data_IF_495222771402
#
_entry.id   IF_495222771402
#
_cell.length_a   1.000
_cell.length_b   1.000
_cell.length_c   1.000
_cell.angle_alpha   90.00
_cell.angle_beta   90.00
_cell.angle_gamma   90.00
#
_symmetry.space_group_name_H-M   'P 1'
#
loop_
_entity.id
_entity.type
_entity.pdbx_description
1 polymer ?
#
# COMPACT_ATOMS: atom_id res chain seq x y z
N UNK A 1 -14.50 18.04 -10.44
CA UNK A 1 -14.37 17.96 -11.56
C UNK A 1 -13.59 16.71 -11.65
N UNK A 2 -14.08 15.55 -12.21
CA UNK A 2 -13.44 14.22 -12.26
C UNK A 2 -12.25 14.31 -13.33
N UNK A 3 -11.32 13.60 -13.14
CA UNK A 3 -10.21 13.57 -13.15
C UNK A 3 -10.12 11.58 -13.56
N UNK A 4 -9.04 11.33 -15.23
CA UNK A 4 -9.34 9.83 -15.43
C UNK A 4 -7.44 9.89 -15.41
N UNK A 5 -6.95 8.55 -15.16
CA UNK A 5 -6.16 8.24 -15.78
C UNK A 5 -5.55 7.53 -17.18
N UNK A 6 -4.87 8.16 -17.72
CA UNK A 6 -4.54 7.78 -18.67
C UNK A 6 -3.04 6.70 -18.77
N UNK A 7 -3.73 5.30 -19.00
CA UNK A 7 -2.61 4.52 -18.56
C UNK A 7 -2.66 3.47 -19.62
N UNK A 8 -1.54 3.79 -20.20
CA UNK A 8 -1.57 2.79 -21.62
C UNK A 8 -1.25 1.30 -21.26
N UNK A 9 -1.63 -0.20 -21.81
CA UNK A 9 -1.10 -1.39 -21.83
C UNK A 9 0.34 -1.38 -21.73
N UNK A 10 1.00 -2.05 -20.98
CA UNK A 10 2.53 -2.17 -20.79
C UNK A 10 2.93 -3.37 -19.39
N UNK A 11 4.29 -3.19 -19.45
CA UNK A 11 5.11 -3.84 -18.34
C UNK A 11 4.61 -3.03 -17.27
N UNK A 12 5.02 -3.80 -15.78
CA UNK A 12 4.75 -3.15 -14.33
C UNK A 12 5.82 -2.05 -14.25
N UNK A 13 6.75 -1.55 -15.09
CA UNK A 13 7.74 -0.66 -14.93
C UNK A 13 7.21 0.60 -16.05
N UNK A 14 6.55 0.25 -17.06
CA UNK A 14 6.26 1.38 -17.66
C UNK A 14 4.96 2.21 -17.10
N UNK A 15 4.26 0.69 -16.54
CA UNK A 15 2.83 1.55 -15.94
C UNK A 15 3.31 2.69 -14.65
N UNK A 16 4.07 2.18 -14.09
CA UNK A 16 4.85 2.98 -12.80
C UNK A 16 5.12 4.50 -13.65
N UNK A 17 5.99 4.53 -14.42
CA UNK A 17 6.22 5.66 -15.02
C UNK A 17 5.30 6.39 -15.45
N UNK A 18 4.48 5.94 -15.82
CA UNK A 18 3.25 6.94 -16.81
C UNK A 18 2.16 7.23 -15.41
N UNK A 19 1.85 6.32 -14.65
CA UNK A 19 1.25 6.69 -13.43
C UNK A 19 2.17 7.89 -12.18
N UNK A 20 2.90 7.86 -12.23
CA UNK A 20 3.38 8.84 -11.21
C UNK A 20 3.56 10.21 -10.98
N UNK A 21 3.86 10.66 -12.85
CA UNK A 21 3.47 12.04 -13.12
C UNK A 21 1.78 12.62 -12.77
N UNK A 22 0.82 11.75 -12.96
CA UNK A 22 -0.28 11.65 -12.80
C UNK A 22 -0.81 11.80 -11.49
N UNK A 23 -0.33 10.71 -10.53
CA UNK A 23 -0.45 11.25 -9.36
C UNK A 23 0.13 12.20 -8.67
N UNK A 24 1.45 12.64 -9.28
CA UNK A 24 1.70 13.89 -8.30
C UNK A 24 0.50 15.22 -8.89
N UNK A 25 0.41 15.30 -9.86
CA UNK A 25 -0.38 16.06 -10.33
C UNK A 25 -1.82 15.87 -9.60
N UNK A 26 -2.45 14.89 -9.87
CA UNK A 26 -3.56 14.88 -8.75
C UNK A 26 -3.60 14.94 -7.49
N UNK A 27 -2.59 14.65 -6.11
CA UNK A 27 -2.75 15.72 -5.11
C UNK A 27 -1.86 16.97 -5.30
N UNK A 28 -1.22 17.15 -6.15
CA UNK A 28 -0.36 18.78 -6.30
C UNK A 28 -1.29 19.63 -5.49
N UNK A 29 -2.79 19.81 -5.66
CA UNK A 29 -3.80 21.10 -5.58
C UNK A 29 -4.11 20.62 -3.77
N UNK A 30 -4.13 19.26 -3.53
CA UNK A 30 -5.10 18.92 -2.18
C UNK A 30 -4.12 18.63 -1.00
N UNK A 31 -4.88 19.17 -0.14
CA UNK A 31 -3.92 19.33 1.16
C UNK A 31 -4.48 18.63 2.12
N UNK A 32 -6.01 17.63 1.99
CA UNK A 32 -6.46 16.86 2.75
C UNK A 32 -5.74 15.73 2.40
N UNK A 33 -5.31 15.24 3.75
CA UNK A 33 -4.92 13.71 3.71
C UNK A 33 -5.58 12.44 2.95
N UNK A 34 -6.76 12.35 3.73
CA UNK A 34 -7.66 11.45 3.63
C UNK A 34 -8.14 11.64 2.26
N UNK A 35 -8.36 12.54 1.52
CA UNK A 35 -8.63 12.64 0.13
C UNK A 35 -7.59 12.07 -0.73
N UNK A 36 -6.05 12.57 -0.69
CA UNK A 36 -5.55 12.57 -1.19
C UNK A 36 -4.84 10.67 -1.20
N UNK A 37 -4.82 9.89 0.08
CA UNK A 37 -4.58 8.70 0.14
C UNK A 37 -5.86 7.94 -0.57
N UNK A 38 -6.99 8.23 -0.40
CA UNK A 38 -7.93 7.82 -1.01
C UNK A 38 -7.74 7.37 -2.33
N UNK A 39 -7.57 8.72 -3.08
CA UNK A 39 -7.13 8.45 -4.71
C UNK A 39 -6.33 8.01 -5.14
N UNK A 40 -5.10 8.25 -4.01
CA UNK A 40 -3.81 7.72 -4.46
C UNK A 40 -4.23 5.78 -4.67
N UNK A 41 -4.38 5.21 -3.51
CA UNK A 41 -5.18 4.14 -2.96
C UNK A 41 -6.19 3.28 -4.37
N UNK A 42 -7.20 4.70 -5.02
CA UNK A 42 -7.95 4.19 -5.91
C UNK A 42 -6.88 3.76 -7.44
N UNK A 43 -6.26 4.78 -7.64
CA UNK A 43 -5.09 4.97 -8.87
C UNK A 43 -4.75 3.78 -8.97
N UNK A 44 -3.51 3.09 -7.94
CA UNK A 44 -2.91 2.23 -7.93
C UNK A 44 -3.64 1.20 -7.85
N UNK A 45 -4.91 0.95 -7.42
CA UNK A 45 -5.59 -0.45 -8.16
C UNK A 45 -6.31 -0.12 -9.02
N UNK A 46 -7.00 0.54 -9.87
CA UNK A 46 -6.91 0.66 -11.74
C UNK A 46 -5.83 0.35 -12.33
N UNK A 47 -4.97 1.05 -12.25
CA UNK A 47 -3.67 0.38 -12.86
C UNK A 47 -3.39 -0.76 -12.71
N UNK A 48 -2.95 -1.40 -11.58
CA UNK A 48 -2.30 -2.43 -11.15
C UNK A 48 -3.14 -3.82 -10.93
N UNK A 49 -4.34 -3.70 -10.70
CA UNK A 49 -5.04 -4.68 -10.20
C UNK A 49 -5.18 -5.05 -9.16
N UNK A 50 -4.19 -4.91 -8.09
CA UNK A 50 -4.00 -5.33 -6.57
C UNK A 50 -5.19 -5.89 -6.05
N UNK A 51 -5.15 -7.43 -5.29
CA UNK A 51 -6.14 -7.56 -4.53
C UNK A 51 -6.49 -6.70 -3.81
N UNK A 52 -6.16 -6.31 -2.93
CA UNK A 52 -5.89 -4.99 -1.89
C UNK A 52 -4.36 -4.15 -1.94
N UNK A 53 -5.14 -2.74 -1.91
CA UNK A 53 -4.09 -1.96 -1.31
C UNK A 53 -4.48 -0.84 -0.57
N UNK A 54 -3.91 -0.25 -0.09
CA UNK A 54 -4.12 0.80 0.93
C UNK A 54 -2.94 1.36 1.65
N UNK A 55 -3.13 2.36 3.09
CA UNK A 55 -2.43 2.54 3.98
C UNK A 55 -2.61 2.42 5.08
N UNK A 56 -1.68 2.48 6.06
CA UNK A 56 -1.76 2.48 7.35
C UNK A 56 -0.98 3.48 8.43
N UNK A 57 -1.23 4.06 9.03
CA UNK A 57 -1.09 5.47 9.26
C UNK A 57 -0.70 5.20 10.94
N UNK A 58 0.56 5.41 11.40
CA UNK A 58 1.07 5.29 12.87
C UNK A 58 0.73 5.70 13.49
N UNK A 59 -0.64 5.80 14.77
CA UNK A 59 -1.12 6.60 15.71
C UNK A 59 -0.56 6.15 17.04
N UNK A 60 1.26 6.03 17.99
CA UNK A 60 0.89 5.64 18.85
C UNK A 60 1.81 4.76 18.99
N UNK A 61 1.71 3.54 19.47
CA UNK A 61 2.83 2.42 19.20
C UNK A 61 1.74 1.24 18.11
N UNK A 62 0.89 1.39 17.08
CA UNK A 62 0.02 1.41 16.57
C UNK A 62 -0.20 1.94 15.06
N UNK A 63 -0.22 0.74 13.62
CA UNK A 63 -0.41 1.15 12.66
C UNK A 63 -1.82 1.04 12.74
N UNK A 64 -2.97 1.79 12.19
CA UNK A 64 -4.28 2.31 12.18
C UNK A 64 -4.79 2.34 10.45
N UNK A 65 -5.57 1.54 10.46
CA UNK A 65 -6.05 1.48 8.81
C UNK A 65 -6.80 3.05 8.52
N UNK A 66 -5.95 2.80 7.24
CA UNK A 66 -6.29 4.36 6.71
C UNK A 66 -7.44 4.13 5.17
N UNK A 67 -7.30 4.74 4.19
CA UNK A 67 -8.11 4.69 3.03
C UNK A 67 -7.56 3.77 2.45
N UNK A 68 -8.16 2.50 2.12
CA UNK A 68 -7.80 1.73 1.23
C UNK A 68 -8.91 0.81 0.04
N UNK A 69 -8.48 0.36 -0.96
CA UNK A 69 -9.48 -0.51 -2.00
C UNK A 69 -9.37 -2.17 -1.83
N UNK A 70 -10.67 -2.59 -1.57
CA UNK A 70 -10.19 -3.98 -1.30
C UNK A 70 -11.34 -4.43 -0.14
N UNK A 71 -10.81 -5.95 -0.05
CA UNK A 71 -11.69 -6.21 1.21
C UNK A 71 -11.61 -5.80 2.37
N UNK A 72 -12.19 -6.33 3.80
CA UNK A 72 -11.83 -5.77 5.06
C UNK A 72 -10.70 -5.75 5.33
N UNK A 73 -9.95 -5.56 6.11
CA UNK A 73 -8.75 -5.29 6.36
C UNK A 73 -8.52 -5.32 8.21
N UNK A 74 -7.81 -5.81 8.38
CA UNK A 74 -7.33 -5.82 10.64
C UNK A 74 -7.37 -3.79 10.44
N UNK A 75 -7.93 -3.87 11.39
CA UNK A 75 -7.84 -2.35 11.63
C UNK A 75 -7.20 -1.64 13.03
N UNK A 76 -5.94 -2.59 13.41
CA UNK A 76 -4.84 -2.37 14.17
C UNK A 76 -3.93 -3.27 13.94
N UNK A 77 -2.58 -2.74 13.94
CA UNK A 77 -1.10 -3.94 13.53
C UNK A 77 -0.29 -3.36 14.47
N UNK A 78 0.34 -3.80 15.58
CA UNK A 78 1.11 -3.36 16.45
C UNK A 78 2.63 -3.41 16.05
N UNK A 79 3.80 -2.35 16.73
CA UNK A 79 5.03 -2.43 15.77
C UNK A 79 5.59 -3.73 15.91
N UNK A 80 6.05 -4.20 14.81
CA UNK A 80 7.13 -5.35 14.26
C UNK A 80 6.00 -6.40 14.45
N UNK A 81 4.97 -6.43 13.96
CA UNK A 81 4.10 -7.94 13.86
C UNK A 81 3.63 -7.59 12.46
N UNK A 82 3.41 -9.01 11.46
CA UNK A 82 3.15 -9.56 10.51
C UNK A 82 4.37 -8.66 9.71
N UNK A 83 3.77 -8.56 8.03
CA UNK A 83 5.16 -7.65 7.61
C UNK A 83 4.37 -6.33 7.41
N UNK A 84 3.54 -5.22 7.37
CA UNK A 84 3.56 -4.04 7.87
C UNK A 84 4.29 -3.90 8.91
N UNK A 85 3.95 -4.78 10.21
CA UNK A 85 4.69 -3.85 11.84
C UNK A 85 6.16 -4.38 11.18
N UNK A 86 6.45 -5.05 10.39
CA UNK A 86 7.81 -5.31 10.45
C UNK A 86 8.70 -4.32 9.81
N UNK A 87 7.77 -4.10 8.18
CA UNK A 87 8.27 -2.87 7.79
C UNK A 87 8.52 -1.16 8.46
N UNK A 88 7.44 -1.57 9.11
CA UNK A 88 7.89 -0.16 10.07
C UNK A 88 9.40 0.04 11.11
N UNK A 89 9.11 -1.01 11.66
CA UNK A 89 10.02 -1.58 12.68
C UNK A 89 11.47 -1.31 11.62
N UNK A 90 11.73 -2.33 10.83
CA UNK A 90 12.98 -1.64 10.15
C UNK A 90 13.19 -0.51 9.60
N UNK A 91 12.30 0.49 8.96
CA UNK A 91 12.08 1.63 8.13
C UNK A 91 12.38 1.31 6.88
N UNK A 92 12.14 0.01 6.57
CA UNK A 92 12.54 -0.53 4.86
C UNK A 92 11.45 -0.94 4.46
N UNK A 93 11.21 -1.07 3.10
CA UNK A 93 10.22 -1.85 2.00
C UNK A 93 10.65 -3.75 2.33
N UNK A 94 9.17 -4.02 2.33
CA UNK A 94 9.84 -6.13 2.60
C UNK A 94 8.89 -6.18 1.11
N UNK A 95 9.89 -6.68 0.23
CA UNK A 95 8.83 -7.95 -0.66
C UNK A 95 8.74 -9.56 -0.06
N UNK A 96 7.19 -9.77 -0.45
CA UNK A 96 6.95 -11.27 0.36
C UNK A 96 6.24 -11.81 -0.82
N UNK A 97 7.20 -12.38 -1.59
CA UNK A 97 6.54 -13.02 -2.85
C UNK A 97 5.49 -14.05 -1.88
N UNK A 98 5.81 -14.75 -1.03
CA UNK A 98 4.86 -16.15 -0.90
C UNK A 98 4.63 -15.76 0.80
N UNK A 99 3.31 -15.28 1.30
CA UNK A 99 3.03 -14.45 2.76
C UNK A 99 3.13 -16.02 3.81
N UNK A 100 2.93 -16.98 3.37
CA UNK A 100 2.83 -18.03 4.35
C UNK A 100 4.42 -18.48 4.62
N UNK A 101 5.47 -18.11 3.91
CA UNK A 101 6.70 -17.82 4.38
C UNK A 101 7.20 -17.02 5.55
N UNK A 102 6.85 -15.87 5.47
CA UNK A 102 7.27 -14.89 6.22
C UNK A 102 6.42 -15.48 7.61
N UNK A 103 7.33 -14.98 8.61
CA UNK A 103 7.75 -15.60 10.23
C UNK A 103 7.12 -13.86 10.92
N UNK A 104 5.68 -15.13 11.50
CA UNK A 104 4.66 -14.22 12.21
C UNK A 104 3.96 -13.44 11.72
N UNK A 105 3.88 -13.99 10.46
CA UNK A 105 2.91 -13.18 9.23
C UNK A 105 1.02 -13.39 10.09
N UNK A 106 0.74 -11.90 10.03
CA UNK A 106 -0.63 -12.08 10.17
C UNK A 106 -1.72 -11.68 9.25
N UNK A 107 -3.09 -13.17 9.29
CA UNK A 107 -3.84 -13.05 8.00
C UNK A 107 -5.04 -12.35 8.19
N UNK A 108 -4.55 -11.12 7.90
CA UNK A 108 -5.94 -10.07 7.89
C UNK A 108 -7.12 -10.54 6.79
N UNK A 109 -6.37 -11.07 5.56
CA UNK A 109 -6.85 -11.98 4.74
C UNK A 109 -7.03 -13.04 4.03
N UNK A 110 -7.14 -14.47 4.38
CA UNK A 110 -6.86 -15.42 4.42
C UNK A 110 -6.28 -15.58 2.22
N UNK A 111 -7.08 -14.88 1.75
CA UNK A 111 -7.35 -14.85 0.60
C UNK A 111 -5.34 -14.17 -0.19
N UNK A 112 -5.11 -13.36 0.74
CA UNK A 112 -3.39 -12.73 -0.14
C UNK A 112 -2.50 -13.76 -0.13
N UNK A 113 -1.87 -13.97 -0.93
CA UNK A 113 -0.33 -14.63 -1.17
C UNK A 113 0.73 -13.80 -0.83
N UNK A 114 0.64 -12.80 -2.14
CA UNK A 114 1.95 -12.10 -2.07
C UNK A 114 2.03 -10.63 -1.56
N UNK A 115 2.54 -10.21 -0.93
CA UNK A 115 2.87 -9.01 -0.32
C UNK A 115 3.86 -7.99 -0.54
N UNK A 116 3.44 -6.41 -0.56
CA UNK A 116 4.62 -5.37 -1.02
C UNK A 116 4.36 -4.70 0.05
N UNK A 117 4.93 -3.73 1.64
CA UNK A 117 5.03 -3.07 1.96
C UNK A 117 5.67 -2.09 2.01
N UNK A 118 5.51 -1.11 1.41
CA UNK A 118 6.84 0.20 1.74
C UNK A 118 6.24 1.54 3.04
N UNK A 119 7.24 1.66 3.48
CA UNK A 119 6.97 2.38 4.54
C UNK A 119 7.01 4.18 4.21
N UNK A 120 6.42 4.53 4.92
CA UNK A 120 6.14 5.81 4.56
C UNK A 120 7.25 7.06 5.65
N UNK A 121 7.77 7.84 4.90
CA UNK A 121 8.90 8.34 5.99
C UNK A 121 8.47 10.21 5.74
N UNK A 122 8.86 10.48 7.22
CA UNK A 122 8.52 11.69 7.05
C UNK A 122 9.39 12.13 8.02
N UNK A 123 10.41 13.55 7.39
CA UNK A 123 11.68 13.57 8.57
C UNK A 123 12.78 12.25 8.72
N UNK A 124 12.95 11.39 8.13
CA UNK A 124 13.48 10.09 8.46
C UNK A 124 12.37 9.29 9.56
N UNK A 125 11.64 9.51 9.58
CA UNK A 125 10.77 8.46 10.73
C UNK A 125 9.42 8.03 10.23
N UNK A 126 9.25 6.61 10.11
CA UNK A 126 8.18 6.34 9.95
C UNK A 126 6.81 6.38 10.24
N UNK A 127 6.21 7.28 9.60
CA UNK A 127 4.77 7.56 9.67
C UNK A 127 3.54 7.01 9.27
N UNK A 128 3.63 6.10 8.58
CA UNK A 128 3.03 5.06 7.90
C UNK A 128 3.52 4.18 6.88
N UNK A 129 2.70 3.13 6.47
CA UNK A 129 2.88 2.01 5.47
C UNK A 129 1.71 2.16 4.19
N UNK A 130 2.26 2.20 2.96
CA UNK A 130 1.30 1.27 2.01
C UNK A 130 1.63 0.10 1.92
N UNK A 131 0.81 -0.76 1.56
CA UNK A 131 0.49 -2.46 1.49
C UNK A 131 -0.49 -2.98 0.46
N UNK A 132 0.21 -3.51 -0.76
CA UNK A 132 -0.66 -4.03 -1.62
C UNK A 132 -0.11 -5.31 -1.85
N UNK A 133 -1.30 -5.96 -2.25
CA UNK A 133 -1.17 -7.68 -1.97
C UNK A 133 -2.11 -8.25 -3.45
N UNK A 134 -1.39 -9.30 -3.54
CA UNK A 134 -1.94 -10.30 -4.62
C UNK A 134 -2.55 -11.71 -4.21
N UNK A 135 -3.16 -12.37 -4.90
CA UNK A 135 -3.89 -13.66 -4.85
C UNK A 135 -3.26 -14.34 -5.22
N UNK A 136 -2.00 -13.78 -5.64
CA UNK A 136 -1.15 -15.85 -6.12
C UNK A 136 0.32 -15.14 -5.57
N UNK A 137 1.14 -15.84 -4.94
CA UNK A 137 2.47 -16.03 -4.74
C UNK A 137 3.55 -15.99 -5.77
N UNK A 138 4.36 -15.06 -5.59
CA UNK A 138 5.18 -14.63 -6.56
C UNK A 138 4.87 -13.51 -7.57
N UNK A 139 3.93 -12.71 -7.19
CA UNK A 139 3.35 -12.12 -8.21
C UNK A 139 4.35 -10.89 -8.12
N UNK A 140 4.76 -10.45 -7.28
CA UNK A 140 5.57 -9.23 -6.87
C UNK A 140 6.78 -9.18 -7.32
#
# INVERSE_FOLDING_TARGET
MAENLLIHTGNKEEKYRELLPQLQALVSSETNRIANLANIAAALKQTFHFFWVGFYMVEGNELVLAPFQGPIACTRIRFGRGVCGTAWKEARTLIVPDVEQFPGHIACSSDSKSEIVVPILKQGKVVGAVSYTHLRAHET
#
